data_IF_737474338527
#
_entry.id   IF_737474338527
#
_cell.length_a   1.000
_cell.length_b   1.000
_cell.length_c   1.000
_cell.angle_alpha   90.00
_cell.angle_beta   90.00
_cell.angle_gamma   90.00
#
_symmetry.space_group_name_H-M   'P 1'
#
loop_
_entity.id
_entity.type
_entity.pdbx_description
1 polymer ?
#
# COMPACT_ATOMS: atom_id res chain seq x y z
N UNK A 1 4.96 9.72 2.52
CA UNK A 1 3.52 9.48 1.99
C UNK A 1 3.00 8.58 2.01
N UNK A 2 1.50 8.60 1.90
CA UNK A 2 0.68 7.49 2.26
C UNK A 2 0.09 7.07 1.06
N UNK A 3 0.18 5.45 0.92
CA UNK A 3 -0.50 4.70 -0.51
C UNK A 3 -1.34 3.76 0.22
N UNK A 4 -2.57 4.36 -0.70
CA UNK A 4 -3.68 3.06 -0.65
C UNK A 4 -3.12 1.99 -1.45
N UNK A 5 -2.99 0.65 -0.79
CA UNK A 5 -2.20 -0.68 -2.01
C UNK A 5 -3.09 -1.77 -1.72
N UNK A 6 -2.54 -2.50 -2.30
CA UNK A 6 -3.48 -3.99 -3.05
C UNK A 6 -1.96 -5.32 -3.11
N UNK A 7 -2.02 -5.86 -2.34
CA UNK A 7 -0.75 -7.14 -2.72
C UNK A 7 -1.61 -8.03 -4.06
N UNK A 8 -2.58 -7.70 -4.43
CA UNK A 8 -2.87 -8.66 -5.79
C UNK A 8 -2.84 -7.50 -6.67
N UNK A 9 -2.23 -6.32 -6.77
CA UNK A 9 -2.28 -4.95 -7.72
C UNK A 9 -0.85 -5.53 -8.53
N UNK A 10 -0.46 -5.70 -9.62
CA UNK A 10 0.64 -5.56 -10.02
C UNK A 10 1.80 -4.37 -10.11
N UNK A 11 0.70 -3.58 -9.78
CA UNK A 11 1.66 -1.59 -9.74
C UNK A 11 2.00 -1.23 -8.54
N UNK A 12 1.24 -2.54 -7.70
CA UNK A 12 1.71 -1.86 -5.91
C UNK A 12 2.44 -2.69 -6.00
N UNK A 13 3.07 -3.89 -6.73
CA UNK A 13 4.48 -4.85 -6.41
C UNK A 13 5.27 -3.84 -6.72
N UNK A 14 5.29 -3.45 -7.91
CA UNK A 14 6.12 -2.38 -9.05
C UNK A 14 6.83 -1.21 -8.19
N UNK A 15 5.77 -0.98 -7.53
CA UNK A 15 5.85 0.70 -6.14
C UNK A 15 6.63 -0.19 -5.41
N UNK A 16 6.84 -1.05 -4.94
CA UNK A 16 7.19 -2.03 -3.30
C UNK A 16 8.61 -2.83 -3.86
N UNK A 17 8.54 -2.84 -5.25
CA UNK A 17 10.24 -3.07 -5.90
C UNK A 17 10.95 -2.06 -5.29
N UNK A 18 10.80 -0.83 -5.69
CA UNK A 18 11.03 0.39 -5.36
C UNK A 18 11.88 1.21 -4.30
N UNK A 19 10.94 0.38 -3.36
CA UNK A 19 11.02 0.68 -1.73
C UNK A 19 12.27 0.98 -1.11
N UNK A 20 13.47 0.86 -1.54
CA UNK A 20 14.84 0.89 -1.12
C UNK A 20 15.30 2.43 -1.92
N UNK A 21 15.38 2.53 -3.20
CA UNK A 21 15.41 3.98 -3.92
C UNK A 21 14.39 4.92 -3.15
N UNK A 22 13.36 4.29 -2.94
CA UNK A 22 12.29 5.98 -2.36
C UNK A 22 13.24 6.03 -0.71
N UNK A 23 13.29 5.13 -0.17
CA UNK A 23 13.81 5.34 0.99
C UNK A 23 15.25 5.54 1.55
N UNK A 24 16.24 5.20 -0.03
CA UNK A 24 17.31 5.99 0.42
C UNK A 24 17.39 7.46 -0.15
N UNK A 25 16.32 8.24 -0.83
CA UNK A 25 15.97 9.54 -1.04
C UNK A 25 15.58 10.09 0.30
N UNK A 26 14.96 9.83 1.29
CA UNK A 26 14.15 10.26 2.31
C UNK A 26 12.86 10.00 2.62
N UNK A 27 12.31 9.03 1.29
CA UNK A 27 10.43 8.90 1.41
C UNK A 27 10.07 7.77 2.20
N UNK A 28 9.51 8.14 3.56
CA UNK A 28 8.99 6.98 4.14
C UNK A 28 7.71 6.72 3.10
N UNK A 29 7.49 5.64 3.40
CA UNK A 29 5.86 5.30 2.46
C UNK A 29 5.14 4.65 3.64
N UNK A 30 3.66 5.03 3.73
CA UNK A 30 3.05 4.27 4.56
C UNK A 30 1.77 3.55 4.15
N UNK A 31 2.11 2.82 3.67
CA UNK A 31 0.64 1.48 3.39
C UNK A 31 -0.97 1.80 4.34
N UNK A 32 -1.66 1.93 3.57
CA UNK A 32 -2.79 1.55 3.90
C UNK A 32 -3.71 0.84 2.78
N UNK A 33 -4.36 -0.38 3.68
CA UNK A 33 -4.46 -1.40 3.35
C UNK A 33 -6.01 -0.65 2.18
N UNK A 34 -6.14 -1.12 1.06
CA UNK A 34 -7.39 -1.12 -0.02
C UNK A 34 -7.21 -1.98 -0.77
N UNK A 35 -7.61 -3.13 -0.49
CA UNK A 35 -8.01 -4.46 -1.52
C UNK A 35 -9.09 -4.43 -2.28
N UNK A 36 -8.73 -4.76 -3.73
CA UNK A 36 -9.68 -3.94 -4.76
C UNK A 36 -11.12 -4.43 -4.94
N UNK A 37 -11.04 -5.97 -4.00
CA UNK A 37 -12.35 -6.15 -4.21
C UNK A 37 -12.22 -7.49 -2.75
N UNK A 38 -13.58 -7.58 -2.49
CA UNK A 38 -13.98 -8.27 -1.37
C UNK A 38 -13.28 -9.68 -1.38
N UNK A 39 -12.56 -10.61 -2.32
CA UNK A 39 -11.87 -11.36 -2.34
C UNK A 39 -10.03 -11.75 -2.01
N UNK A 40 -10.14 -10.01 -2.15
CA UNK A 40 -8.64 -10.10 -1.38
C UNK A 40 -8.18 -9.71 -0.35
N UNK A 41 -9.86 -9.65 0.47
CA UNK A 41 -9.42 -8.77 1.97
C UNK A 41 -8.25 -9.87 2.99
N UNK A 42 -9.43 -11.16 3.04
CA UNK A 42 -8.47 -12.24 3.19
C UNK A 42 -6.90 -12.14 3.57
N UNK A 43 -6.35 -11.94 2.34
CA UNK A 43 -4.89 -11.83 2.33
C UNK A 43 -4.07 -10.53 2.84
N UNK A 44 -5.26 -9.42 2.70
CA UNK A 44 -4.67 -8.26 3.61
C UNK A 44 -5.10 -8.18 5.23
N UNK A 45 -6.41 -8.79 5.56
CA UNK A 45 -6.42 -8.99 7.31
C UNK A 45 -5.30 -9.70 7.67
N UNK A 46 -4.76 -10.85 6.96
CA UNK A 46 -3.79 -11.70 7.56
C UNK A 46 -2.47 -10.96 7.36
N UNK A 47 -2.03 -10.22 6.85
CA UNK A 47 -0.42 -9.54 6.60
C UNK A 47 -1.04 -8.11 7.63
N UNK A 48 -2.12 -7.65 8.28
CA UNK A 48 -2.32 -6.87 9.29
C UNK A 48 -2.33 -7.39 10.51
N UNK A 49 -2.85 -8.92 10.84
CA UNK A 49 -2.65 -9.90 11.88
C UNK A 49 -1.01 -10.41 12.29
N UNK A 50 -0.26 -10.54 11.40
CA UNK A 50 1.00 -10.70 11.04
C UNK A 50 1.43 -10.04 12.28
N UNK A 51 2.58 -11.04 13.09
CA UNK A 51 3.67 -10.50 14.63
C UNK A 51 4.21 -9.51 14.31
N UNK A 52 4.86 -9.44 12.48
CA UNK A 52 5.88 -8.73 11.41
C UNK A 52 5.47 -8.50 10.27
N UNK A 53 3.95 -7.26 10.08
CA UNK A 53 3.64 -6.58 9.38
C UNK A 53 4.39 -6.41 8.42
N UNK A 54 5.55 -5.74 8.32
CA UNK A 54 6.68 -5.79 7.21
C UNK A 54 7.62 -6.83 6.32
N UNK A 55 7.83 -7.97 7.40
CA UNK A 55 7.90 -8.82 6.68
C UNK A 55 7.18 -9.92 6.26
N UNK A 56 5.68 -9.78 6.55
CA UNK A 56 4.52 -10.33 5.86
C UNK A 56 4.27 -9.75 4.74
N UNK A 57 4.50 -8.54 4.57
CA UNK A 57 4.08 -7.81 3.62
C UNK A 57 4.98 -7.66 2.40
N UNK A 58 6.24 -8.21 2.49
CA UNK A 58 7.14 -8.37 1.87
C UNK A 58 7.50 -9.48 1.06
N UNK A 59 6.93 -10.76 2.09
CA UNK A 59 6.81 -11.99 1.38
C UNK A 59 5.57 -11.65 0.80
N UNK A 60 4.64 -11.43 0.67
CA UNK A 60 3.65 -11.56 -0.24
C UNK A 60 3.83 -10.44 -1.39
N UNK A 61 4.16 -9.55 -1.03
CA UNK A 61 4.43 -8.76 -2.60
C UNK A 61 5.91 -9.41 -3.35
N UNK A 62 6.31 -10.28 -2.37
CA UNK A 62 7.53 -11.37 -3.88
C UNK A 62 6.64 -12.07 -4.27
N UNK A 63 5.52 -12.77 -4.08
CA UNK A 63 4.43 -13.53 -4.51
C UNK A 63 4.17 -15.08 -3.94
N UNK A 64 4.44 -15.09 -2.61
CA UNK A 64 4.51 -15.90 -1.80
C UNK A 64 3.32 -15.66 -0.88
N UNK A 65 2.31 -16.97 -0.87
CA UNK A 65 1.27 -17.18 0.17
C UNK A 65 1.69 -16.83 0.99
N UNK A 66 0.02 -16.39 2.23
CA UNK A 66 0.17 -16.02 3.41
C UNK A 66 -1.15 -16.82 3.86
N UNK A 67 -0.34 -17.37 5.24
CA UNK A 67 -1.28 -18.17 6.16
C UNK A 67 -2.68 -17.48 6.63
N UNK A 68 -3.76 -17.82 6.75
CA UNK A 68 -4.72 -16.91 6.78
C UNK A 68 -4.65 -16.89 8.67
N UNK A 69 -4.77 -15.85 8.83
CA UNK A 69 -4.82 -15.29 10.53
C UNK A 69 -6.03 -14.20 10.70
N UNK A 70 -6.52 -14.27 11.75
CA UNK A 70 -7.46 -13.19 12.09
C UNK A 70 -7.06 -12.81 13.50
N UNK A 71 -7.54 -11.50 12.99
CA UNK A 71 -7.48 -10.51 14.70
C UNK A 71 -8.05 -9.18 14.29
N UNK A 72 -8.10 -8.95 15.38
CA UNK A 72 -9.01 -7.16 15.73
C UNK A 72 -8.13 -6.42 14.51
N UNK A 73 -8.14 -5.98 13.25
CA UNK A 73 -7.12 -5.05 12.19
C UNK A 73 -8.04 -3.93 11.79
N UNK A 74 -7.58 -2.69 11.08
CA UNK A 74 -8.07 -2.02 10.59
C UNK A 74 -8.37 -1.92 9.31
N UNK A 75 -8.33 -3.00 8.19
CA UNK A 75 -8.21 -3.34 7.17
C UNK A 75 -9.54 -2.36 6.44
N UNK A 76 -10.47 -3.20 7.32
CA UNK A 76 -11.89 -3.00 6.94
C UNK A 76 -12.09 -1.55 7.02
N UNK A 77 -11.39 -0.56 8.07
CA UNK A 77 -11.66 0.73 8.14
C UNK A 77 -10.89 1.77 7.30
N UNK A 78 -9.75 1.21 6.90
CA UNK A 78 -8.96 1.30 5.98
C UNK A 78 -9.51 1.53 4.74
N UNK A 79 -10.15 0.47 4.35
CA UNK A 79 -10.65 0.39 3.15
C UNK A 79 -11.83 1.24 2.89
N UNK A 80 -12.78 1.24 4.01
CA UNK A 80 -13.80 2.65 4.15
C UNK A 80 -13.52 3.94 4.16
N UNK A 81 -11.89 4.04 4.37
CA UNK A 81 -11.13 5.61 4.16
C UNK A 81 -11.46 6.17 2.75
N UNK A 82 -10.57 4.96 2.55
CA UNK A 82 -10.18 4.95 0.96
C UNK A 82 -11.39 5.43 -0.26
N UNK A 83 -12.66 4.46 -0.20
CA UNK A 83 -13.36 5.25 -0.84
C UNK A 83 -14.22 6.51 -0.22
N UNK A 84 -14.26 6.98 1.07
CA UNK A 84 -14.49 8.12 1.13
C UNK A 84 -13.55 8.97 0.26
N UNK A 85 -12.02 9.12 0.32
CA UNK A 85 -11.19 9.50 -0.37
C UNK A 85 -11.10 9.90 -1.89
N UNK A 86 -12.48 9.06 -2.33
CA UNK A 86 -12.33 8.90 -3.84
C UNK A 86 -11.36 7.54 -4.51
N UNK A 87 -10.61 7.25 -3.63
CA UNK A 87 -9.86 6.12 -4.05
C UNK A 87 -10.98 5.07 -5.53
N UNK A 88 -10.15 4.61 -6.50
CA UNK A 88 -10.80 3.84 -7.42
C UNK A 88 -9.48 3.06 -8.23
N UNK A 89 -8.84 2.54 -7.37
CA UNK A 89 -7.78 1.79 -7.99
C UNK A 89 -6.07 2.18 -7.13
N UNK A 90 -5.53 1.15 -7.19
CA UNK A 90 -4.36 0.83 -6.15
C UNK A 90 -2.93 1.34 -7.35
N UNK A 91 -2.18 1.39 -7.27
CA UNK A 91 -1.32 2.16 -5.86
C UNK A 91 -2.08 3.67 -5.70
N UNK A 92 -2.72 4.21 -4.73
CA UNK A 92 -2.93 5.43 -5.01
C UNK A 92 -2.08 6.56 -4.04
N UNK A 93 -1.50 7.12 -4.28
CA UNK A 93 -0.83 8.03 -3.66
C UNK A 93 -0.76 8.90 -3.23
N UNK A 94 -0.70 9.60 -2.26
CA UNK A 94 -0.97 10.95 -1.41
C UNK A 94 0.30 11.60 -0.25
N UNK A 95 0.50 12.72 -0.76
CA UNK A 95 1.35 13.55 0.34
C UNK A 95 0.94 13.48 1.97
N UNK A 96 1.77 13.85 2.70
CA UNK A 96 1.32 14.33 4.17
C UNK A 96 0.36 15.20 4.54
N UNK A 97 -0.39 16.03 3.25
CA UNK A 97 -1.12 17.56 3.41
C UNK A 97 -2.20 16.74 3.23
N UNK A 98 -2.66 15.35 2.30
CA UNK A 98 -3.55 14.53 2.01
C UNK A 98 -3.61 15.16 0.26
N UNK A 99 -3.01 15.82 -0.47
CA UNK A 99 -2.74 15.61 -1.58
C UNK A 99 -2.92 14.84 -2.78
N UNK A 100 -3.47 14.17 -3.40
CA UNK A 100 -3.41 13.36 -4.49
C UNK A 100 -2.62 13.37 -5.52
N UNK A 101 -1.13 12.57 -5.39
CA UNK A 101 -0.01 12.61 -6.02
C UNK A 101 0.11 11.79 -7.45
N UNK A 102 -1.32 10.71 -7.48
CA UNK A 102 -1.11 9.75 -8.96
C UNK A 102 -1.03 8.34 -8.26
N UNK A 103 -1.31 7.99 -9.20
CA UNK A 103 -1.57 5.97 -8.90
C UNK A 103 0.10 5.51 -8.94
N UNK A 104 0.49 4.55 -9.93
CA UNK A 104 1.76 4.29 -9.66
C UNK A 104 2.99 5.31 -10.37
N UNK A 105 3.99 5.36 -9.67
CA UNK A 105 4.79 6.43 -10.11
C UNK A 105 6.13 6.01 -9.80
N UNK A 106 7.15 6.25 -10.74
CA UNK A 106 8.64 5.69 -10.65
C UNK A 106 9.19 6.54 -8.92
N UNK A 107 10.39 6.26 -8.63
CA UNK A 107 10.80 7.41 -7.77
C UNK A 107 11.31 8.62 -8.19
N UNK A 108 11.40 8.77 -9.09
CA UNK A 108 11.89 10.07 -9.50
C UNK A 108 10.61 10.85 -10.02
N UNK A 109 9.49 10.26 -10.54
CA UNK A 109 8.30 10.99 -10.66
C UNK A 109 7.52 11.42 -9.41
N UNK A 110 7.71 10.87 -8.14
CA UNK A 110 7.33 11.14 -7.03
C UNK A 110 8.09 12.24 -6.25
N UNK A 111 9.61 12.07 -6.43
CA UNK A 111 10.93 13.47 -5.80
C UNK A 111 10.09 14.61 -6.65
N UNK A 112 9.64 14.33 -8.03
CA UNK A 112 9.28 15.61 -8.77
C UNK A 112 7.83 16.33 -7.99
N UNK A 113 6.89 14.99 -7.73
CA UNK A 113 5.66 15.82 -7.01
C UNK A 113 5.92 16.33 -5.90
N UNK A 114 6.69 15.92 -5.14
CA UNK A 114 7.07 16.44 -3.80
C UNK A 114 7.64 17.19 -3.33
N UNK A 115 8.06 17.71 -4.36
CA UNK A 115 9.09 19.19 -4.88
C UNK A 115 8.06 20.43 -4.88
N UNK A 116 7.02 19.93 -5.49
CA UNK A 116 6.36 21.11 -5.73
C UNK A 116 4.84 21.09 -5.40
#
# INVERSE_FOLDING_TARGET
>A
IYVFTDVSCPYCHRLHEQMDEMNGKGIEVRYIAWPRGEQHMPNMEAIWCSEDRHAAFNVVMNGAPIAPANCKNPVRAQYQLGLNMGVNGTPAIYNAEGVYLGGYLSTSELVKRLEN
#
